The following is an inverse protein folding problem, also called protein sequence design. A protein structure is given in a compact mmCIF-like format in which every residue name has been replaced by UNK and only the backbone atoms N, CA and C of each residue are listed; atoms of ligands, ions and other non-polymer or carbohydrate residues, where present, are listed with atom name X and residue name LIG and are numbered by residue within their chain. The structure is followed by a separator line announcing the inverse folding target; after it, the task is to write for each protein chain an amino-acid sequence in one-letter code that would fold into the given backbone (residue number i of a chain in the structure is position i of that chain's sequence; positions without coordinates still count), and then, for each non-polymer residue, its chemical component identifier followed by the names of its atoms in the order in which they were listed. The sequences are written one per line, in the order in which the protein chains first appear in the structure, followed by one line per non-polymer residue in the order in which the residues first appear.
data_IF_711389657441
#
_entry.id   IF_711389657441
#
_cell.length_a   1.000
_cell.length_b   1.000
_cell.length_c   1.000
_cell.angle_alpha   90.00
_cell.angle_beta   90.00
_cell.angle_gamma   90.00
#
_symmetry.space_group_name_H-M   'P 1'
#
loop_
_entity.id
_entity.type
_entity.pdbx_description
1 polymer ?
#
# COMPACT_ATOMS: atom_id res chain seq x y z
N UNK A 1 -27.69 -52.21 5.47
CA UNK A 1 -27.55 -50.93 4.59
C UNK A 1 -25.93 -50.36 4.49
N UNK A 2 -25.89 -50.07 3.52
CA UNK A 2 -24.14 -49.26 3.57
C UNK A 2 -24.47 -47.98 2.77
N UNK A 3 -23.67 -46.84 3.58
CA UNK A 3 -23.66 -45.47 3.13
C UNK A 3 -22.71 -45.43 2.44
N UNK A 4 -23.20 -45.42 0.99
CA UNK A 4 -21.84 -44.50 0.08
C UNK A 4 -21.65 -43.19 0.35
N UNK A 5 -19.91 -43.15 0.76
CA UNK A 5 -19.62 -42.11 1.12
C UNK A 5 -18.99 -41.45 -0.73
N UNK A 6 -19.43 -40.09 -0.77
CA UNK A 6 -19.79 -39.77 -2.22
C UNK A 6 -18.37 -38.64 -2.39
N UNK A 7 -16.91 -39.53 -2.66
CA UNK A 7 -15.63 -38.62 -3.00
C UNK A 7 -15.67 -37.40 -3.58
N UNK A 8 -16.24 -36.05 -2.88
CA UNK A 8 -15.77 -35.08 -4.01
C UNK A 8 -14.45 -35.03 -4.20
N UNK A 9 -13.98 -35.05 -5.40
CA UNK A 9 -13.43 -34.83 -6.36
C UNK A 9 -12.69 -32.88 -6.05
N UNK A 10 -11.63 -32.57 -4.87
CA UNK A 10 -11.31 -31.31 -5.10
C UNK A 10 -10.72 -30.52 -6.37
N UNK A 11 -11.62 -29.79 -6.99
CA UNK A 11 -11.16 -29.05 -8.47
C UNK A 11 -10.08 -28.24 -7.72
N UNK A 12 -8.83 -28.14 -8.15
CA UNK A 12 -7.46 -27.58 -7.94
C UNK A 12 -7.61 -26.45 -8.23
N UNK A 13 -8.51 -25.36 -7.78
CA UNK A 13 -8.31 -23.51 -7.81
C UNK A 13 -7.44 -23.32 -7.99
N UNK A 14 -6.75 -23.58 -9.34
CA UNK A 14 -5.32 -22.50 -9.72
C UNK A 14 -5.35 -21.29 -8.88
N UNK A 15 -4.86 -20.65 -8.30
CA UNK A 15 -5.16 -19.25 -8.07
C UNK A 15 -4.70 -18.18 -9.22
N UNK A 16 -5.24 -17.72 -9.76
CA UNK A 16 -5.35 -17.10 -10.75
C UNK A 16 -4.94 -15.07 -10.58
N UNK A 17 -4.07 -15.78 -10.21
CA UNK A 17 -3.11 -14.40 -9.48
C UNK A 17 -1.25 -14.74 -9.88
N UNK A 18 -1.23 -14.74 -10.97
CA UNK A 18 -0.17 -14.53 -11.89
C UNK A 18 -0.62 -13.03 -12.42
N UNK A 19 -0.97 -11.98 -12.00
CA UNK A 19 -0.98 -10.97 -12.19
C UNK A 19 0.34 -10.49 -12.61
N UNK A 20 1.30 -10.30 -13.24
CA UNK A 20 2.32 -9.55 -13.56
C UNK A 20 2.33 -8.88 -12.76
N UNK A 21 2.40 -7.94 -11.93
CA UNK A 21 2.79 -6.86 -11.06
C UNK A 21 3.95 -6.43 -11.64
N UNK A 22 4.39 -5.22 -12.42
CA UNK A 22 4.96 -4.68 -13.32
C UNK A 22 6.12 -4.51 -11.69
N UNK A 23 7.07 -4.98 -11.88
CA UNK A 23 8.31 -4.74 -10.85
C UNK A 23 8.75 -4.10 -10.31
N UNK A 24 8.15 -2.59 -10.42
CA UNK A 24 9.12 -1.59 -11.55
C UNK A 24 8.79 -0.28 -10.06
N UNK A 25 7.59 0.24 -9.91
CA UNK A 25 7.31 1.30 -9.42
C UNK A 25 7.82 1.19 -7.57
N UNK A 26 6.87 0.15 -6.65
CA UNK A 26 7.52 0.13 -5.17
C UNK A 26 8.77 -0.86 -5.51
N UNK A 27 9.75 -1.57 -6.36
CA UNK A 27 10.74 -1.84 -5.95
C UNK A 27 11.53 -0.60 -6.00
N UNK A 28 11.34 0.39 -6.67
CA UNK A 28 12.27 1.52 -7.14
C UNK A 28 12.09 2.37 -6.53
N UNK A 29 11.32 2.36 -5.41
CA UNK A 29 10.50 3.54 -4.55
C UNK A 29 11.60 2.90 -3.16
N UNK A 30 11.40 1.42 -2.78
CA UNK A 30 11.84 0.91 -1.21
C UNK A 30 13.66 1.33 -1.83
N UNK A 31 14.11 0.23 -3.12
CA UNK A 31 15.39 1.12 -3.91
C UNK A 31 16.03 2.42 -3.45
N UNK A 32 15.41 3.45 -3.75
CA UNK A 32 15.76 4.78 -3.58
C UNK A 32 15.70 5.22 -2.44
N UNK A 33 14.70 4.67 -1.20
CA UNK A 33 14.89 4.64 0.51
C UNK A 33 16.47 4.44 0.77
N UNK A 34 16.36 3.26 0.36
CA UNK A 34 17.27 2.32 0.72
C UNK A 34 18.79 3.27 0.59
N UNK A 35 19.20 3.75 -0.98
CA UNK A 35 19.90 3.94 -1.07
C UNK A 35 20.17 5.65 -0.83
N UNK A 36 19.48 6.59 -0.62
CA UNK A 36 18.84 7.59 0.04
C UNK A 36 19.70 8.16 1.36
N UNK A 37 19.30 7.07 2.24
CA UNK A 37 19.81 6.95 3.72
C UNK A 37 20.57 5.95 4.40
N UNK A 38 21.25 5.11 3.17
CA UNK A 38 22.33 4.34 3.68
C UNK A 38 21.87 2.99 4.08
N UNK A 39 20.77 3.06 3.90
CA UNK A 39 20.26 1.68 4.95
C UNK A 39 20.71 0.50 4.61
N UNK A 40 22.07 0.50 3.99
CA UNK A 40 22.69 -1.13 3.48
C UNK A 40 22.72 -2.12 4.52
N UNK A 41 23.01 -1.53 5.75
CA UNK A 41 22.82 -2.42 6.69
C UNK A 41 22.30 -3.13 7.24
N UNK A 42 21.09 -2.58 6.45
CA UNK A 42 19.13 -3.53 6.90
C UNK A 42 19.15 -4.24 6.11
N UNK A 43 19.49 -6.05 6.27
CA UNK A 43 19.41 -6.82 5.03
C UNK A 43 18.09 -6.42 4.20
N UNK A 44 18.62 -5.08 3.44
CA UNK A 44 17.29 -5.00 2.33
C UNK A 44 16.55 -5.57 1.66
N UNK A 45 16.92 -6.70 0.67
CA UNK A 45 16.18 -8.10 0.57
C UNK A 45 15.27 -8.52 1.91
N UNK A 46 15.77 -8.84 2.97
CA UNK A 46 14.88 -9.65 3.44
C UNK A 46 14.02 -8.61 4.10
N UNK A 47 14.26 -7.29 4.34
CA UNK A 47 12.83 -6.73 4.99
C UNK A 47 12.13 -6.51 4.25
N UNK A 48 12.61 -6.00 2.88
CA UNK A 48 12.06 -5.48 1.78
C UNK A 48 10.79 -6.32 1.17
N UNK A 49 11.71 -7.93 1.04
CA UNK A 49 10.34 -9.15 0.97
C UNK A 49 9.45 -9.19 1.98
N UNK A 50 9.68 -9.09 3.59
CA UNK A 50 8.78 -9.21 4.59
C UNK A 50 7.85 -8.15 4.43
N UNK A 51 8.15 -7.29 4.14
CA UNK A 51 7.37 -5.67 4.05
C UNK A 51 6.29 -6.32 2.81
N UNK A 52 6.84 -6.66 2.01
CA UNK A 52 5.97 -7.00 0.39
C UNK A 52 5.02 -7.84 0.74
N UNK A 53 5.76 -9.27 1.43
CA UNK A 53 4.87 -9.96 1.59
C UNK A 53 3.21 -9.84 2.69
N UNK A 54 3.55 -8.65 3.73
CA UNK A 54 2.82 -8.28 4.64
C UNK A 54 2.05 -7.39 4.16
N UNK A 55 2.02 -6.74 2.89
CA UNK A 55 1.41 -5.91 2.53
C UNK A 55 0.47 -6.03 1.26
N UNK A 56 1.20 -7.61 0.86
CA UNK A 56 0.77 -7.92 -0.79
C UNK A 56 -0.93 -7.77 -0.74
N UNK A 57 -2.06 -7.77 0.21
CA UNK A 57 -3.04 -7.74 -0.11
C UNK A 57 -3.37 -6.43 -0.37
N UNK A 58 -3.10 -5.72 0.35
CA UNK A 58 -3.15 -4.22 0.06
C UNK A 58 -2.75 -4.00 -1.34
N UNK A 59 -1.59 -4.47 -1.33
CA UNK A 59 -1.12 -3.85 -3.01
C UNK A 59 -1.90 -4.49 -4.47
N UNK A 60 -2.37 -4.99 -3.85
CA UNK A 60 -3.19 -6.31 -5.15
C UNK A 60 -4.94 -5.24 -4.98
N UNK A 61 -5.38 -4.21 -4.17
CA UNK A 61 -6.20 -4.32 -4.41
C UNK A 61 -6.66 -2.65 -5.20
N UNK A 62 -7.89 -3.30 -6.06
CA UNK A 62 -7.75 -1.94 -6.89
C UNK A 62 -8.04 -0.29 -6.64
N UNK A 63 -8.53 0.00 -5.37
CA UNK A 63 -9.16 1.12 -4.87
C UNK A 63 -6.81 1.92 -4.47
N UNK A 64 -6.42 1.01 -3.79
CA UNK A 64 -5.01 1.37 -3.70
C UNK A 64 -4.43 1.32 -4.79
N UNK A 65 -4.23 0.78 -5.89
CA UNK A 65 -3.77 0.64 -7.13
C UNK A 65 -4.64 2.06 -7.89
N UNK A 66 -5.28 2.61 -7.42
CA UNK A 66 -5.54 4.02 -8.41
C UNK A 66 -5.27 4.70 -7.69
N UNK A 67 -4.37 4.66 -6.60
CA UNK A 67 -3.67 6.21 -6.03
C UNK A 67 -2.74 6.50 -7.59
N UNK A 68 -2.21 5.74 -8.28
CA UNK A 68 -1.35 5.80 -9.34
C UNK A 68 -1.37 7.07 -10.40
N UNK A 69 -3.11 7.38 -10.53
CA UNK A 69 -3.82 8.41 -11.26
C UNK A 69 -3.73 9.80 -10.83
N UNK A 70 -3.26 9.87 -9.36
CA UNK A 70 -2.64 10.95 -9.01
C UNK A 70 -1.66 11.39 -9.08
N UNK A 71 -1.39 12.47 -8.86
CA UNK A 71 -0.06 13.14 -8.91
C UNK A 71 0.09 14.13 -7.49
N UNK A 72 1.42 13.55 -7.06
CA UNK A 72 1.28 13.92 -4.96
C UNK A 72 2.09 15.68 -5.51
N UNK A 73 3.79 15.14 -5.45
CA UNK A 73 4.56 16.40 -5.92
C UNK A 73 5.20 16.50 -6.69
N UNK A 74 5.60 16.81 -8.07
CA UNK A 74 6.69 16.63 -8.70
C UNK A 74 6.38 16.01 -9.76
N UNK A 75 7.38 14.99 -9.77
CA UNK A 75 7.10 13.85 -10.85
C UNK A 75 6.78 12.57 -10.03
N UNK A 76 5.97 12.52 -8.70
CA UNK A 76 5.91 11.30 -7.72
C UNK A 76 4.49 10.97 -7.75
N UNK A 77 3.66 10.20 -8.31
CA UNK A 77 2.26 9.45 -8.06
C UNK A 77 2.25 9.59 -6.17
N UNK A 78 0.74 9.57 -6.05
CA UNK A 78 0.32 9.82 -4.97
C UNK A 78 0.49 7.95 -4.37
N UNK A 79 0.16 7.14 -5.17
CA UNK A 79 0.96 5.47 -4.55
C UNK A 79 2.32 5.54 -4.39
N UNK A 80 3.15 6.28 -5.00
CA UNK A 80 4.83 6.25 -4.73
C UNK A 80 4.95 6.78 -3.54
N UNK A 81 4.22 7.82 -3.56
CA UNK A 81 4.45 8.51 -2.07
C UNK A 81 4.14 7.78 -1.02
N UNK A 82 2.85 7.32 -0.63
CA UNK A 82 2.60 6.49 0.09
C UNK A 82 3.03 5.41 0.41
N UNK A 83 3.14 4.77 -0.65
CA UNK A 83 4.31 3.11 -0.46
C UNK A 83 5.73 3.71 0.53
N UNK A 84 6.49 5.24 0.11
CA UNK A 84 7.46 5.33 0.92
C UNK A 84 7.33 5.30 2.03
N UNK A 85 5.95 6.13 2.80
CA UNK A 85 5.86 6.41 3.65
C UNK A 85 5.69 5.38 4.38
N UNK A 86 4.60 4.31 4.04
CA UNK A 86 4.51 3.13 4.67
C UNK A 86 5.26 2.38 4.85
N UNK A 87 6.86 2.08 3.83
CA UNK A 87 8.29 1.31 3.89
C UNK A 87 8.83 2.27 5.24
N UNK A 88 9.05 3.58 5.11
CA UNK A 88 9.49 3.98 6.81
C UNK A 88 8.84 3.56 7.87
N UNK A 89 7.33 3.89 8.24
CA UNK A 89 6.81 2.72 9.15
C UNK A 89 7.03 1.65 9.07
N UNK A 90 6.68 0.89 8.40
CA UNK A 90 7.79 -0.75 8.69
C UNK A 90 8.83 -0.33 9.56
N UNK A 91 9.72 0.18 9.23
CA UNK A 91 11.17 -0.18 8.96
C UNK A 91 11.15 0.64 10.68
N UNK A 92 11.14 1.69 10.62
CA UNK A 92 10.88 2.30 12.19
C UNK A 92 9.99 1.41 13.48
N UNK A 93 9.09 0.90 13.59
CA UNK A 93 8.20 -0.13 14.54
C UNK A 93 8.77 -0.99 13.94
N UNK A 94 9.49 -1.58 13.40
CA UNK A 94 10.27 -3.20 13.56
C UNK A 94 11.48 -2.41 14.35
N UNK A 95 12.24 -1.42 14.15
CA UNK A 95 13.03 -1.27 15.34
C UNK A 95 13.02 -0.61 16.51
N UNK A 96 11.50 -0.34 16.69
CA UNK A 96 11.16 0.26 18.19
C UNK A 96 10.28 -1.25 18.97
N UNK A 97 10.26 -1.78 17.88
CA UNK A 97 9.07 -3.50 18.18
C UNK A 97 8.02 -3.08 18.52
N UNK A 98 7.03 -2.27 17.47
CA UNK A 98 5.86 -1.93 18.00
C UNK A 98 5.14 -3.02 16.61
N UNK A 99 4.19 -2.33 16.41
CA UNK A 99 3.49 -3.34 15.18
C UNK A 99 3.84 -2.53 13.85
N UNK A 100 4.85 -3.00 13.25
CA UNK A 100 5.35 -2.91 11.87
C UNK A 100 4.15 -2.97 10.95
N UNK A 101 3.08 -4.31 11.04
CA UNK A 101 2.35 -3.92 9.90
C UNK A 101 1.34 -3.02 10.26
N UNK A 102 0.68 -2.60 11.31
CA UNK A 102 0.15 -1.30 11.88
C UNK A 102 0.40 -0.60 11.21
N UNK A 103 1.72 0.06 11.52
CA UNK A 103 2.56 1.28 11.05
C UNK A 103 2.37 0.98 9.79
N UNK A 104 2.84 -0.07 9.03
CA UNK A 104 2.86 -0.09 7.30
C UNK A 104 1.50 0.04 6.72
N UNK A 105 0.42 -0.54 7.30
CA UNK A 105 -0.63 0.16 6.40
C UNK A 105 -1.53 1.52 7.20
N UNK A 106 -0.99 2.00 8.25
CA UNK A 106 -1.37 3.55 8.43
C UNK A 106 -0.56 4.45 7.32
N UNK A 107 1.02 3.93 6.97
CA UNK A 107 1.79 4.88 5.98
C UNK A 107 0.91 4.86 4.77
N UNK A 108 0.50 3.70 4.32
CA UNK A 108 -0.18 3.12 2.90
C UNK A 108 -1.49 4.20 2.72
N UNK A 109 -2.14 3.89 3.61
CA UNK A 109 -3.69 4.68 3.64
C UNK A 109 -3.35 6.35 4.41
N UNK A 110 -2.55 7.15 4.94
CA UNK A 110 -2.69 8.31 5.49
C UNK A 110 -3.29 9.14 4.08
N UNK A 111 -3.03 9.59 2.92
CA UNK A 111 -2.99 9.92 1.53
C UNK A 111 -4.22 9.55 0.80
N UNK A 112 -5.19 8.73 1.51
CA UNK A 112 -6.16 7.48 0.45
C UNK A 112 -7.48 8.59 0.13
N UNK A 113 -6.91 9.87 -0.47
CA UNK A 113 -7.80 10.70 -0.60
C UNK A 113 -8.77 10.91 -1.65
N UNK A 114 -7.73 9.76 -3.08
CA UNK A 114 -8.30 9.32 -4.25
C UNK A 114 -8.93 10.54 -4.93
N UNK A 115 -8.42 11.61 -5.39
CA UNK A 115 -8.96 12.90 -6.12
C UNK A 115 -7.78 13.55 -6.87
N UNK A 116 -7.23 14.65 -7.74
CA UNK A 116 -6.43 14.90 -8.02
C UNK A 116 -6.50 16.80 -7.52
N UNK A 117 -5.76 16.60 -6.48
CA UNK A 117 -5.73 17.99 -5.76
C UNK A 117 -4.97 19.32 -6.10
N UNK A 118 -4.60 19.28 -7.84
CA UNK A 118 -4.36 20.54 -8.51
C UNK A 118 -5.41 21.04 -8.55
N UNK A 119 -6.65 20.27 -8.90
CA UNK A 119 -7.24 20.58 -9.88
C UNK A 119 -8.79 21.18 -9.10
N UNK A 120 -8.27 20.45 -7.26
CA UNK A 120 -9.48 20.50 -6.44
C UNK A 120 -9.72 21.83 -6.06
N UNK A 121 -11.09 22.30 -6.50
CA UNK A 121 -11.98 23.25 -5.97
C UNK A 121 -12.83 22.78 -4.78
N UNK A 122 -12.92 23.62 -3.37
CA UNK A 122 -13.53 23.29 -2.34
C UNK A 122 -15.35 23.57 -2.76
N UNK A 123 -16.20 22.38 -2.38
CA UNK A 123 -17.42 22.65 -2.28
C UNK A 123 -18.16 23.49 -1.51
N UNK A 124 -19.56 24.31 -1.80
CA UNK A 124 -20.00 24.92 -0.86
C UNK A 124 -19.94 24.26 1.12
N UNK A 125 -19.01 25.08 1.76
CA UNK A 125 -18.83 24.36 3.09
C UNK A 125 -18.15 23.66 3.43
N UNK A 126 -16.55 23.20 1.98
CA UNK A 126 -15.83 22.53 1.85
C UNK A 126 -14.23 23.57 2.32
N UNK A 127 -13.28 23.05 3.23
CA UNK A 127 -12.39 23.72 3.09
C UNK A 127 -11.07 23.28 2.48
N UNK A 128 -10.23 24.31 1.75
CA UNK A 128 -9.04 24.03 0.97
C UNK A 128 -8.50 22.73 1.24
N UNK A 129 -7.71 21.64 0.06
CA UNK A 129 -7.33 20.69 -0.17
C UNK A 129 -6.31 20.23 1.18
N UNK A 130 -5.60 21.00 1.54
CA UNK A 130 -4.67 21.15 2.88
C UNK A 130 -5.50 20.63 3.98
N UNK A 131 -6.55 20.98 4.52
CA UNK A 131 -7.15 20.81 5.49
C UNK A 131 -8.51 19.46 5.14
N UNK A 132 -8.85 19.18 4.30
CA UNK A 132 -9.93 18.25 3.50
C UNK A 132 -9.13 16.83 3.22
N UNK A 133 -7.90 16.48 2.96
CA UNK A 133 -7.24 15.69 2.41
C UNK A 133 -7.35 14.31 3.91
N UNK A 134 -7.39 15.22 5.22
CA UNK A 134 -6.76 13.91 6.19
C UNK A 134 -8.51 13.23 6.30
N UNK A 135 -9.22 13.96 6.51
CA UNK A 135 -10.98 13.77 6.74
C UNK A 135 -11.29 13.09 5.63
N UNK A 136 -10.87 13.08 4.68
CA UNK A 136 -11.08 12.07 3.38
C UNK A 136 -10.52 10.93 3.16
N UNK A 137 -9.23 11.12 3.40
CA UNK A 137 -8.61 9.86 3.62
C UNK A 137 -8.73 9.10 4.68
N UNK A 138 -9.13 9.52 5.70
CA UNK A 138 -9.31 8.78 6.61
C UNK A 138 -11.06 7.81 6.49
N UNK A 139 -12.06 8.71 5.66
CA UNK A 139 -13.15 8.06 5.37
C UNK A 139 -12.93 6.61 4.45
N UNK A 140 -11.87 7.21 3.75
CA UNK A 140 -11.76 6.09 2.66
C UNK A 140 -11.05 4.81 3.70
N UNK A 141 -9.99 5.22 4.23
CA UNK A 141 -9.00 4.00 5.28
C UNK A 141 -10.31 3.15 5.91
N UNK A 142 -11.30 3.63 5.90
CA UNK A 142 -12.13 2.98 7.09
C UNK A 142 -12.30 1.65 6.47
N UNK A 143 -11.79 1.43 5.74
CA UNK A 143 -12.62 -0.08 4.80
C UNK A 143 -11.48 -0.86 4.90
N UNK A 144 -10.69 -0.66 5.54
CA UNK A 144 -9.32 -1.47 5.72
C UNK A 144 -8.78 -1.55 7.17
#
# INVERSE_FOLDING_TARGET
MSVKINSYKGRSIRPVYKARIKKDEYSNAIDRICNRYKLGHIKQNESGREYKNRMNKLFSDDVIQSMKKYSHHGRTSLFGHSVHVSYYNYLVCKKLHLDERAGAKAGLLHDLFLYDWHKYSPEKGERLHGFEHPTKALKNAGKY
#
